data_IF_637163677060
#
_entry.id   IF_637163677060
#
_cell.length_a   1.000
_cell.length_b   1.000
_cell.length_c   1.000
_cell.angle_alpha   90.00
_cell.angle_beta   90.00
_cell.angle_gamma   90.00
#
_symmetry.space_group_name_H-M   'P 1'
#
loop_
_entity.id
_entity.type
_entity.pdbx_description
1 polymer ?
#
# COMPACT_ATOMS: atom_id res chain seq x y z
N UNK A 1 20.74 -0.07 21.78
CA UNK A 1 19.82 0.31 20.93
C UNK A 1 18.46 1.14 21.22
N UNK A 2 17.66 1.74 20.76
CA UNK A 2 16.58 2.09 20.98
C UNK A 2 15.65 1.26 20.07
N UNK A 3 14.77 0.62 21.35
CA UNK A 3 13.14 -0.11 20.78
C UNK A 3 11.86 0.70 21.36
N UNK A 4 11.43 1.26 20.82
CA UNK A 4 10.17 2.03 21.27
C UNK A 4 9.21 2.43 19.94
N UNK A 5 7.88 2.33 20.48
CA UNK A 5 6.34 2.93 20.02
C UNK A 5 6.17 1.49 18.95
N UNK A 6 6.84 0.63 19.41
CA UNK A 6 6.42 -0.54 18.30
C UNK A 6 4.83 -0.98 19.04
N UNK A 7 4.14 -1.74 17.72
CA UNK A 7 2.82 -2.37 18.25
C UNK A 7 2.83 -3.84 17.49
N UNK A 8 2.35 -4.72 18.58
CA UNK A 8 2.55 -6.19 18.39
C UNK A 8 1.42 -6.58 18.11
N UNK A 9 0.37 -6.61 17.34
CA UNK A 9 -0.84 -7.81 17.42
C UNK A 9 -0.01 -9.57 17.45
N UNK A 10 -0.55 -10.14 18.15
CA UNK A 10 -0.69 -11.04 18.40
C UNK A 10 -1.26 -12.30 17.13
N UNK A 11 -0.72 -12.79 15.88
CA UNK A 11 -1.59 -13.82 15.74
C UNK A 11 -2.40 -14.83 16.40
N UNK A 12 -2.49 -16.08 15.65
CA UNK A 12 -3.17 -17.35 16.14
C UNK A 12 -1.72 -18.25 17.13
N UNK A 13 -1.04 -18.74 16.26
CA UNK A 13 0.37 -18.80 16.91
C UNK A 13 1.68 -18.20 16.84
N UNK A 14 1.38 -17.30 17.36
CA UNK A 14 2.05 -15.75 18.37
C UNK A 14 2.31 -16.11 19.55
N UNK A 15 3.27 -16.10 20.28
CA UNK A 15 3.67 -16.65 21.73
C UNK A 15 3.66 -15.62 22.59
N UNK A 16 3.64 -15.45 23.82
CA UNK A 16 3.47 -14.32 24.81
C UNK A 16 3.85 -13.56 24.88
N UNK A 17 5.68 -13.61 24.71
CA UNK A 17 6.53 -12.33 24.12
C UNK A 17 6.45 -11.56 23.48
N UNK A 18 6.64 -9.74 23.69
CA UNK A 18 6.68 -8.79 23.02
C UNK A 18 7.69 -8.90 22.00
N UNK A 19 9.20 -9.19 22.36
CA UNK A 19 10.36 -8.93 22.11
C UNK A 19 11.10 -10.12 22.91
N UNK A 20 11.63 -10.96 22.05
CA UNK A 20 12.82 -12.24 22.41
C UNK A 20 14.10 -11.55 21.20
N UNK A 21 14.74 -10.79 22.45
CA UNK A 21 16.45 -10.33 21.74
C UNK A 21 17.54 -11.24 22.05
N UNK A 22 17.94 -11.81 20.64
CA UNK A 22 19.30 -13.03 20.50
C UNK A 22 20.10 -12.58 20.09
N UNK A 23 21.06 -12.34 21.51
CA UNK A 23 22.45 -12.31 20.38
C UNK A 23 23.19 -13.41 20.43
N UNK A 24 24.52 -13.30 19.00
CA UNK A 24 25.00 -14.36 18.43
C UNK A 24 26.36 -13.77 18.73
N UNK A 25 27.34 -15.02 18.08
CA UNK A 25 28.57 -14.31 18.03
C UNK A 25 29.44 -14.43 19.21
N UNK A 26 31.25 -14.03 19.11
CA UNK A 26 31.76 -13.93 19.64
C UNK A 26 32.39 -12.80 20.82
N UNK A 27 31.57 -11.52 20.53
CA UNK A 27 31.79 -10.28 20.99
C UNK A 27 31.88 -10.25 22.46
N UNK A 28 32.80 -9.04 22.89
CA UNK A 28 32.43 -8.57 24.17
C UNK A 28 32.59 -7.61 24.65
N UNK A 29 31.56 -7.41 25.54
CA UNK A 29 31.39 -6.15 25.71
C UNK A 29 29.90 -6.11 26.30
N UNK A 30 29.11 -4.68 26.32
CA UNK A 30 27.80 -4.24 27.09
C UNK A 30 27.24 -3.90 26.40
N UNK A 31 26.14 -4.70 26.56
CA UNK A 31 24.56 -4.67 25.03
C UNK A 31 23.88 -3.77 26.19
N UNK A 32 23.05 -2.50 25.42
CA UNK A 32 22.34 -1.55 26.28
C UNK A 32 21.06 -1.29 25.18
N UNK A 33 19.80 -1.71 25.53
CA UNK A 33 18.71 -1.30 25.15
C UNK A 33 17.69 -0.37 25.89
N UNK A 34 17.56 0.79 25.26
CA UNK A 34 16.43 1.18 26.00
C UNK A 34 14.73 1.05 25.02
N UNK A 35 14.01 0.83 25.76
CA UNK A 35 12.75 0.39 25.67
C UNK A 35 11.59 1.15 26.10
N UNK A 36 10.39 1.27 25.39
CA UNK A 36 9.90 3.14 25.79
C UNK A 36 8.24 2.52 25.10
N UNK A 37 7.17 2.87 25.30
CA UNK A 37 6.19 3.03 24.81
C UNK A 37 5.90 1.96 23.60
N UNK A 38 5.64 0.47 23.62
CA UNK A 38 5.70 -0.86 23.21
C UNK A 38 4.55 -0.85 23.71
N UNK A 39 4.09 -1.86 23.01
CA UNK A 39 2.24 -2.65 22.97
C UNK A 39 2.37 -3.87 21.98
N UNK A 40 1.81 -4.33 23.61
CA UNK A 40 1.26 -6.36 22.65
C UNK A 40 -0.21 -6.07 22.61
N UNK A 41 -0.60 -6.33 21.83
CA UNK A 41 -1.98 -6.73 21.93
C UNK A 41 -2.27 -8.25 21.40
N UNK A 42 -3.01 -9.08 23.03
CA UNK A 42 -2.97 -10.79 22.84
C UNK A 42 -4.10 -10.56 21.58
N UNK A 43 -4.08 -12.19 21.30
CA UNK A 43 -4.86 -12.68 20.67
C UNK A 43 -6.20 -12.54 20.29
N UNK A 44 -6.90 -12.58 18.80
CA UNK A 44 -8.18 -12.16 19.12
C UNK A 44 -8.94 -10.81 19.31
N UNK A 45 -7.79 -9.73 19.09
CA UNK A 45 -7.91 -8.64 19.56
C UNK A 45 -8.14 -8.06 20.95
N UNK A 46 -7.52 -8.69 21.78
CA UNK A 46 -7.60 -9.18 22.92
C UNK A 46 -6.88 -8.17 24.07
N UNK A 47 -6.38 -8.40 24.90
CA UNK A 47 -6.04 -7.41 26.03
C UNK A 47 -4.37 -7.06 25.61
N UNK A 48 -4.22 -5.52 25.51
CA UNK A 48 -3.23 -4.78 25.74
C UNK A 48 -2.57 -4.81 26.43
N UNK A 49 -0.80 -4.93 26.31
CA UNK A 49 0.18 -5.15 27.44
C UNK A 49 0.81 -4.14 27.19
N UNK A 50 1.48 -3.12 27.73
CA UNK A 50 2.01 -2.02 27.46
C UNK A 50 3.53 -2.34 28.03
N UNK A 51 4.69 -2.02 28.03
CA UNK A 51 6.13 -2.20 28.44
C UNK A 51 6.37 -2.83 29.63
N UNK A 52 5.97 -4.28 30.37
CA UNK A 52 6.73 -4.50 31.73
C UNK A 52 7.80 -5.28 31.08
N UNK A 53 8.63 -4.73 31.81
CA UNK A 53 10.35 -5.39 31.45
C UNK A 53 10.70 -6.34 31.18
N UNK A 54 10.14 -7.25 32.91
CA UNK A 54 10.36 -8.66 33.77
C UNK A 54 9.16 -9.79 32.99
N UNK A 55 8.09 -9.23 32.32
CA UNK A 55 6.96 -10.07 31.45
C UNK A 55 7.02 -10.41 29.85
N UNK A 56 7.43 -9.16 29.20
CA UNK A 56 7.49 -8.61 27.68
C UNK A 56 8.90 -8.75 26.88
N UNK A 57 9.68 -8.92 27.97
CA UNK A 57 10.80 -8.99 27.01
C UNK A 57 11.63 -10.43 27.57
N UNK A 58 12.36 -10.93 26.29
CA UNK A 58 12.85 -12.10 27.06
C UNK A 58 14.16 -11.95 26.32
N UNK A 59 15.56 -12.42 26.93
CA UNK A 59 16.87 -11.97 26.30
C UNK A 59 18.00 -13.46 26.44
N UNK A 60 18.36 -13.97 25.34
CA UNK A 60 18.84 -14.93 25.03
C UNK A 60 20.46 -14.95 24.87
N UNK A 61 21.41 -15.84 25.18
CA UNK A 61 22.55 -15.50 24.15
C UNK A 61 22.36 -16.80 23.95
N UNK A 62 23.02 -16.68 22.11
CA UNK A 62 23.77 -17.83 21.95
C UNK A 62 25.14 -18.17 21.37
N UNK A 63 25.92 -19.40 21.61
CA UNK A 63 27.24 -19.40 21.26
C UNK A 63 28.16 -19.22 22.73
N UNK A 64 28.20 -19.42 23.71
CA UNK A 64 28.44 -19.76 25.32
C UNK A 64 28.90 -18.34 25.46
N UNK A 65 29.11 -17.27 24.78
CA UNK A 65 29.35 -15.59 25.79
C UNK A 65 28.43 -14.72 26.19
N UNK A 66 29.27 -14.64 27.48
CA UNK A 66 28.17 -13.97 28.36
C UNK A 66 28.46 -12.80 27.97
N UNK A 67 27.50 -11.58 27.58
CA UNK A 67 27.60 -10.36 27.31
C UNK A 67 26.65 -9.79 28.56
N UNK A 68 27.66 -8.59 28.76
CA UNK A 68 27.23 -8.06 30.19
C UNK A 68 26.01 -7.31 29.44
N UNK A 69 24.81 -7.53 30.47
CA UNK A 69 23.44 -6.68 29.93
C UNK A 69 23.03 -6.04 30.62
N UNK A 70 23.10 -4.75 30.41
CA UNK A 70 22.34 -3.54 30.63
C UNK A 70 21.11 -3.47 30.26
N UNK A 71 19.95 -4.02 31.16
CA UNK A 71 18.72 -4.00 30.27
C UNK A 71 18.15 -3.15 30.27
N UNK A 72 17.96 -1.75 31.07
CA UNK A 72 17.51 -0.91 30.73
C UNK A 72 17.86 1.09 30.84
N UNK A 73 18.22 1.29 30.27
CA UNK A 73 19.00 2.82 30.66
C UNK A 73 17.88 3.80 30.57
N UNK A 74 17.74 4.87 31.56
CA UNK A 74 16.25 5.30 31.79
C UNK A 74 16.24 6.39 30.64
N UNK A 75 17.28 6.81 29.56
CA UNK A 75 17.15 7.97 28.76
C UNK A 75 17.68 6.96 27.71
N UNK A 76 17.16 7.37 26.19
CA UNK A 76 17.19 6.93 25.03
C UNK A 76 19.08 7.60 24.82
N UNK A 77 19.74 6.29 23.84
CA UNK A 77 20.52 6.20 23.13
C UNK A 77 20.40 8.02 22.04
N UNK A 78 21.60 8.55 22.17
CA UNK A 78 21.45 9.94 21.32
C UNK A 78 21.69 9.30 20.16
N UNK A 79 20.24 9.29 19.13
CA UNK A 79 20.16 8.74 18.15
C UNK A 79 19.44 9.77 17.33
N UNK A 80 19.12 10.94 16.47
CA UNK A 80 19.10 11.77 15.86
C UNK A 80 17.65 12.05 16.44
N UNK A 81 17.73 12.33 17.84
CA UNK A 81 16.62 12.86 18.41
C UNK A 81 15.47 12.42 18.36
N UNK A 82 15.28 10.98 18.73
CA UNK A 82 14.48 10.18 18.29
C UNK A 82 12.73 10.23 19.28
N UNK A 83 12.97 11.11 20.20
CA UNK A 83 12.08 11.48 21.10
C UNK A 83 10.84 12.66 20.32
N UNK A 84 11.61 13.30 19.55
CA UNK A 84 10.76 14.68 19.01
C UNK A 84 9.71 14.46 17.56
N UNK A 85 10.27 13.01 16.95
CA UNK A 85 9.32 12.88 15.96
C UNK A 85 8.84 11.22 16.03
N UNK A 86 8.45 10.54 17.30
CA UNK A 86 8.32 9.23 16.76
C UNK A 86 6.91 9.02 16.98
N UNK A 87 6.03 8.55 16.28
CA UNK A 87 4.71 8.21 16.61
C UNK A 87 4.58 7.27 17.47
N UNK A 88 3.48 7.57 18.28
CA UNK A 88 2.94 6.57 19.36
C UNK A 88 2.76 5.04 18.69
N UNK A 89 2.83 4.18 19.34
CA UNK A 89 2.58 2.23 18.94
C UNK A 89 1.05 2.22 18.32
N UNK A 90 0.06 3.25 18.81
CA UNK A 90 -1.34 3.10 18.51
C UNK A 90 -1.43 3.88 16.83
N UNK A 91 -0.59 4.76 17.28
CA UNK A 91 -0.66 5.82 15.82
C UNK A 91 0.18 5.05 14.33
N UNK A 92 1.30 4.55 14.60
CA UNK A 92 2.31 3.67 13.99
C UNK A 92 0.95 2.27 13.56
N UNK A 93 0.15 1.57 14.40
CA UNK A 93 -0.62 0.81 13.76
C UNK A 93 -1.17 1.33 12.97
N UNK A 94 -1.97 2.04 12.92
CA UNK A 94 -2.81 2.80 11.87
C UNK A 94 -2.35 3.30 11.05
N UNK A 95 -1.36 4.04 11.04
CA UNK A 95 -0.67 4.83 10.21
C UNK A 95 0.15 3.34 8.64
N UNK A 96 0.81 2.35 9.73
CA UNK A 96 1.39 1.37 8.40
C UNK A 96 0.50 0.67 7.77
N UNK A 97 -1.03 0.09 8.71
CA UNK A 97 -1.84 0.06 8.36
C UNK A 97 -2.42 0.33 7.08
N UNK A 98 -2.42 1.23 6.86
CA UNK A 98 -3.08 2.15 5.50
C UNK A 98 -2.01 2.69 4.28
N UNK A 99 -0.49 2.13 4.49
CA UNK A 99 0.29 2.32 3.45
C UNK A 99 1.36 1.39 3.66
N UNK A 100 1.22 0.35 3.27
CA UNK A 100 1.73 -0.89 3.73
C UNK A 100 1.77 -2.21 2.53
N UNK A 101 2.50 -2.52 2.04
CA UNK A 101 2.37 -3.65 0.74
C UNK A 101 2.68 -2.78 -0.28
N UNK A 102 2.22 -3.71 -1.64
CA UNK A 102 2.62 -3.11 -2.87
C UNK A 102 1.41 -2.25 -3.04
N UNK A 103 1.41 -1.32 -2.77
CA UNK A 103 0.02 -0.50 -2.39
C UNK A 103 -0.71 0.37 -3.78
N UNK A 104 0.63 0.79 -4.85
CA UNK A 104 0.81 1.03 -6.27
C UNK A 104 1.57 0.00 -7.26
N UNK A 105 0.45 0.61 -8.37
CA UNK A 105 -0.43 0.78 -9.08
C UNK A 105 -1.96 0.47 -7.90
N UNK A 106 -2.22 -0.70 -7.96
CA UNK A 106 -2.82 -1.26 -6.86
C UNK A 106 -2.44 -2.00 -6.03
N UNK A 107 -3.70 -2.25 -4.76
CA UNK A 107 -3.36 -3.07 -3.43
C UNK A 107 -3.63 -4.54 -3.95
N UNK A 108 -2.79 -5.48 -4.21
CA UNK A 108 -3.25 -7.10 -4.71
C UNK A 108 -4.14 -7.55 -3.14
N UNK A 109 -4.61 -8.87 -3.87
CA UNK A 109 -5.40 -9.39 -2.96
C UNK A 109 -4.84 -9.99 -1.41
N UNK A 110 -3.70 -10.47 -1.53
CA UNK A 110 -2.70 -11.18 -1.01
C UNK A 110 -2.44 -9.92 0.26
N UNK A 111 -1.80 -8.79 0.10
CA UNK A 111 -1.78 -7.44 0.72
C UNK A 111 -2.79 -7.19 1.56
N UNK A 112 -3.84 -6.99 0.78
CA UNK A 112 -5.55 -6.87 1.23
C UNK A 112 -5.76 -8.17 1.94
N UNK A 113 -5.78 -8.74 2.12
CA UNK A 113 -5.62 -10.01 2.97
C UNK A 113 -5.13 -10.39 4.18
N UNK A 114 -3.74 -9.50 3.90
CA UNK A 114 -2.94 -9.69 5.47
C UNK A 114 -3.09 -8.28 6.33
N UNK A 115 -3.87 -7.53 5.75
CA UNK A 115 -3.92 -6.30 6.23
C UNK A 115 -5.16 -6.33 7.11
N UNK A 116 -6.23 -7.32 6.12
CA UNK A 116 -7.69 -7.54 6.94
C UNK A 116 -7.34 -8.25 8.23
N UNK A 117 -6.80 -9.37 8.21
CA UNK A 117 -6.67 -10.14 8.93
C UNK A 117 -5.61 -9.95 9.94
N UNK A 118 -4.94 -8.83 10.14
CA UNK A 118 -4.14 -7.96 10.68
C UNK A 118 -5.27 -7.26 11.62
N UNK A 119 -5.70 -6.31 10.91
CA UNK A 119 -7.01 -5.06 12.15
C UNK A 119 -8.00 -6.53 11.98
N UNK A 120 -8.56 -7.58 11.92
CA UNK A 120 -9.66 -8.27 12.69
C UNK A 120 -9.03 -8.83 13.68
N UNK A 121 -7.73 -9.14 13.51
CA UNK A 121 -6.75 -10.17 14.68
C UNK A 121 -7.23 -11.80 14.55
N UNK A 122 -7.98 -11.93 13.53
CA UNK A 122 -8.28 -13.24 13.08
C UNK A 122 -7.89 -13.84 12.12
N UNK A 123 -7.54 -15.24 11.60
CA UNK A 123 -7.32 -15.36 10.51
C UNK A 123 -8.52 -16.06 9.23
N UNK A 124 -8.25 -16.04 7.75
CA UNK A 124 -8.90 -16.88 6.84
C UNK A 124 -8.31 -17.79 6.48
N UNK A 125 -6.65 -18.10 6.43
CA UNK A 125 -5.96 -18.93 5.97
C UNK A 125 -5.23 -19.94 6.99
N UNK A 126 -5.63 -21.19 6.99
CA UNK A 126 -4.83 -22.44 7.43
C UNK A 126 -3.64 -23.14 6.83
N UNK A 127 -2.43 -23.54 6.87
CA UNK A 127 -1.34 -23.56 6.10
C UNK A 127 -1.76 -25.46 5.92
N UNK A 128 -1.73 -25.64 4.08
CA UNK A 128 -2.32 -27.46 3.96
C UNK A 128 -1.22 -28.22 4.22
N UNK A 129 0.19 -27.99 4.70
CA UNK A 129 0.76 -29.04 5.11
C UNK A 129 0.86 -29.05 6.89
N UNK A 130 1.03 -27.39 7.36
CA UNK A 130 1.22 -27.50 8.98
C UNK A 130 0.08 -27.68 9.59
N UNK A 131 -1.40 -27.16 9.02
CA UNK A 131 -2.25 -27.55 9.65
C UNK A 131 -2.52 -25.92 10.76
N UNK A 132 -1.44 -25.27 10.37
CA UNK A 132 -1.49 -24.06 11.48
C UNK A 132 -2.31 -22.86 10.72
N UNK A 133 -3.11 -21.45 12.22
CA UNK A 133 -3.83 -21.18 11.52
C UNK A 133 -3.25 -19.66 11.35
N UNK A 134 -3.47 -19.22 10.28
CA UNK A 134 -2.33 -17.95 9.24
C UNK A 134 -1.38 -17.53 8.87
N UNK A 135 -0.87 -19.15 8.94
CA UNK A 135 0.08 -19.60 8.18
C UNK A 135 0.06 -20.16 6.34
N UNK A 136 0.95 -19.70 5.84
CA UNK A 136 0.63 -20.67 4.51
C UNK A 136 1.72 -21.19 4.37
N UNK A 137 1.86 -22.77 3.43
CA UNK A 137 2.87 -23.33 3.10
C UNK A 137 2.95 -23.35 1.73
N UNK A 138 1.72 -22.96 0.94
CA UNK A 138 1.88 -22.84 -0.89
C UNK A 138 1.50 -21.04 -0.43
N UNK A 139 1.12 -20.85 -1.66
CA UNK A 139 0.24 -19.92 -2.75
C UNK A 139 -0.99 -20.25 -2.44
N UNK A 140 -1.43 -21.46 -2.90
CA UNK A 140 -2.72 -21.87 -2.99
C UNK A 140 -3.51 -22.02 -1.66
N UNK A 141 -3.32 -21.79 -0.35
CA UNK A 141 -3.76 -21.71 0.67
C UNK A 141 -4.23 -20.66 0.91
N UNK A 142 -3.18 -19.25 0.39
CA UNK A 142 -4.49 -18.17 0.75
C UNK A 142 -5.23 -17.72 -0.67
N UNK A 143 -5.70 -18.85 -1.19
CA UNK A 143 -7.08 -18.72 -2.41
C UNK A 143 -6.55 -18.24 -3.46
N UNK A 144 -4.70 -17.99 -3.56
CA UNK A 144 -4.28 -17.21 -4.62
C UNK A 144 -4.15 -18.62 -5.67
N UNK A 145 -4.78 -18.96 -6.55
CA UNK A 145 -4.31 -19.78 -8.06
C UNK A 145 -3.38 -19.11 -8.60
N UNK A 146 -2.11 -19.55 -8.25
CA UNK A 146 -0.87 -18.90 -8.60
C UNK A 146 -1.00 -17.28 -8.27
N UNK A 147 0.30 -16.98 -8.97
CA UNK A 147 0.40 -15.40 -9.01
C UNK A 147 0.49 -15.03 -11.07
N UNK A 148 -0.83 -15.20 -11.27
CA UNK A 148 -1.80 -15.15 -12.66
C UNK A 148 -1.59 -13.86 -12.54
N UNK A 149 -0.50 -13.31 -13.44
CA UNK A 149 -0.75 -11.33 -13.48
C UNK A 149 -2.13 -11.25 -14.45
N UNK A 150 -2.27 -12.49 -15.00
CA UNK A 150 -3.74 -12.39 -15.93
C UNK A 150 -4.91 -11.80 -14.81
N UNK A 151 -5.14 -12.47 -13.71
CA UNK A 151 -5.86 -12.47 -12.68
C UNK A 151 -6.19 -10.88 -11.88
N UNK A 152 -4.92 -10.26 -11.83
CA UNK A 152 -4.22 -9.06 -11.41
C UNK A 152 -5.39 -7.61 -12.46
N UNK A 153 -5.32 -8.50 -13.86
CA UNK A 153 -5.59 -7.27 -14.62
C UNK A 153 -4.73 -6.69 -15.24
N UNK A 154 -3.35 -7.25 -14.99
CA UNK A 154 -2.27 -6.74 -15.43
C UNK A 154 -1.33 -7.27 -17.20
N UNK A 155 -2.67 -7.81 -17.46
CA UNK A 155 -2.25 -8.93 -18.81
C UNK A 155 -1.70 -7.70 -19.99
N UNK A 156 -0.63 -8.38 -19.97
CA UNK A 156 0.27 -7.78 -21.03
C UNK A 156 -0.04 -6.34 -21.53
N UNK A 157 -0.13 -5.66 -20.83
CA UNK A 157 -0.66 -4.17 -20.88
C UNK A 157 1.36 -3.78 -21.90
N UNK A 158 0.98 -4.29 -22.72
CA UNK A 158 1.97 -3.51 -24.34
C UNK A 158 1.30 -2.06 -23.84
N UNK A 159 2.52 -1.22 -23.71
CA UNK A 159 2.92 0.25 -24.06
C UNK A 159 2.90 0.24 -25.56
N UNK A 160 1.87 1.81 -25.96
CA UNK A 160 2.08 1.65 -27.47
C UNK A 160 3.31 2.08 -27.66
N UNK A 161 3.72 2.26 -29.24
CA UNK A 161 4.75 2.39 -29.58
C UNK A 161 5.03 3.97 -29.71
N UNK A 162 3.97 4.71 -29.40
CA UNK A 162 4.46 6.25 -28.72
C UNK A 162 4.30 6.87 -27.62
N UNK A 163 4.54 5.61 -26.57
CA UNK A 163 4.12 5.68 -24.93
C UNK A 163 5.46 6.66 -25.02
N UNK A 164 6.55 6.40 -24.99
CA UNK A 164 7.97 7.06 -24.76
C UNK A 164 9.06 7.13 -25.90
N UNK A 165 8.43 8.60 -26.83
CA UNK A 165 8.85 8.54 -28.49
C UNK A 165 10.12 8.66 -27.93
N UNK A 166 10.92 9.68 -27.26
CA UNK A 166 12.72 9.51 -27.20
C UNK A 166 13.13 8.58 -26.67
N UNK A 167 12.71 7.27 -25.53
CA UNK A 167 12.92 6.87 -24.97
C UNK A 167 13.66 6.50 -23.76
N UNK A 168 13.79 8.28 -22.94
CA UNK A 168 14.11 8.61 -21.79
C UNK A 168 13.40 7.66 -20.74
N UNK A 169 12.72 7.39 -20.63
CA UNK A 169 12.07 6.77 -19.48
C UNK A 169 10.91 7.65 -18.79
N UNK A 170 10.18 9.00 -19.29
CA UNK A 170 9.17 9.54 -19.37
C UNK A 170 8.32 9.31 -20.33
N UNK A 171 6.77 9.80 -19.79
CA UNK A 171 5.77 9.30 -21.04
C UNK A 171 5.33 10.46 -21.72
N UNK A 172 5.38 10.21 -23.01
CA UNK A 172 4.79 11.20 -23.66
C UNK A 172 3.59 12.15 -23.43
N UNK A 173 2.30 11.29 -22.56
CA UNK A 173 1.52 12.14 -21.82
C UNK A 173 2.03 13.14 -20.26
N UNK A 174 2.82 12.29 -20.04
CA UNK A 174 3.19 13.19 -18.85
C UNK A 174 4.29 14.40 -19.47
N UNK A 175 5.21 14.52 -19.85
CA UNK A 175 5.65 15.54 -21.10
C UNK A 175 4.71 16.55 -20.98
N UNK A 176 3.69 15.94 -22.46
CA UNK A 176 2.82 17.31 -22.66
C UNK A 176 2.14 17.57 -21.57
N UNK A 177 1.69 17.11 -20.44
CA UNK A 177 1.18 17.86 -19.23
C UNK A 177 2.41 18.80 -17.97
N UNK A 178 3.08 18.34 -17.97
CA UNK A 178 4.69 19.63 -17.69
C UNK A 178 5.21 20.39 -18.60
N UNK A 179 4.74 20.07 -19.94
CA UNK A 179 5.22 20.82 -21.04
C UNK A 179 6.55 21.00 -21.38
N UNK A 180 7.30 19.42 -21.37
CA UNK A 180 8.72 19.25 -22.22
C UNK A 180 8.45 18.64 -23.58
N UNK A 181 9.20 18.16 -24.25
CA UNK A 181 8.85 17.50 -25.39
C UNK A 181 9.14 16.15 -25.63
N UNK A 182 8.11 15.51 -26.18
CA UNK A 182 8.38 13.96 -26.20
C UNK A 182 9.29 13.42 -27.47
N UNK A 183 9.95 14.51 -27.70
CA UNK A 183 11.34 13.98 -28.46
C UNK A 183 12.47 14.44 -28.32
N UNK A 184 12.56 14.88 -27.45
CA UNK A 184 13.80 15.26 -27.02
C UNK A 184 14.27 14.78 -25.44
N UNK A 185 15.07 13.86 -25.44
CA UNK A 185 15.22 13.20 -24.26
C UNK A 185 15.70 13.70 -22.81
N UNK A 186 15.25 14.24 -22.37
CA UNK A 186 15.40 15.20 -20.75
C UNK A 186 15.44 14.61 -19.07
N UNK A 187 15.00 13.62 -19.29
CA UNK A 187 15.30 12.69 -18.21
C UNK A 187 16.34 12.97 -17.32
N UNK A 188 17.73 13.83 -17.26
CA UNK A 188 18.64 13.72 -16.44
C UNK A 188 18.17 15.67 -16.32
N UNK A 189 17.47 16.24 -16.89
CA UNK A 189 17.24 18.00 -16.60
C UNK A 189 16.59 18.32 -15.20
N UNK A 190 16.71 19.30 -14.97
CA UNK A 190 16.37 19.82 -13.75
C UNK A 190 15.63 21.28 -13.91
N UNK A 191 14.10 20.90 -14.34
CA UNK A 191 13.55 21.89 -14.87
C UNK A 191 13.19 23.07 -13.82
N UNK A 192 13.02 23.02 -12.77
CA UNK A 192 12.53 24.09 -11.53
C UNK A 192 13.72 24.31 -10.69
N UNK A 193 14.83 23.25 -10.19
CA UNK A 193 15.74 23.93 -10.04
C UNK A 193 15.81 23.26 -8.33
N UNK A 194 14.45 22.25 -8.19
CA UNK A 194 14.60 21.76 -6.92
C UNK A 194 15.72 20.49 -6.78
N UNK A 195 16.73 20.39 -7.24
CA UNK A 195 17.11 19.05 -7.67
C UNK A 195 16.65 17.52 -7.52
N UNK A 196 15.80 17.35 -8.36
CA UNK A 196 15.19 15.93 -8.90
C UNK A 196 15.29 16.64 -10.03
N UNK A 197 15.43 15.59 -10.72
CA UNK A 197 15.56 15.32 -12.23
C UNK A 197 14.43 14.81 -12.94
N UNK A 198 13.88 15.82 -14.07
CA UNK A 198 12.46 15.18 -15.02
C UNK A 198 11.62 13.92 -14.88
N UNK A 199 12.93 13.03 -14.64
CA UNK A 199 12.72 11.36 -14.26
C UNK A 199 11.99 10.91 -12.98
N UNK A 200 12.78 12.08 -12.14
CA UNK A 200 12.62 11.67 -10.66
C UNK A 200 11.06 11.82 -10.36
N UNK A 201 10.93 13.36 -10.73
CA UNK A 201 9.43 13.90 -10.90
C UNK A 201 8.94 12.97 -11.23
N UNK A 202 8.46 12.53 -12.70
CA UNK A 202 7.57 11.43 -12.91
C UNK A 202 7.37 10.37 -11.86
N UNK A 203 8.60 9.48 -11.42
CA UNK A 203 8.31 8.75 -10.57
C UNK A 203 8.26 8.61 -9.22
N UNK A 204 8.59 9.73 -8.55
CA UNK A 204 7.79 10.68 -7.37
C UNK A 204 6.28 10.67 -7.34
N UNK A 205 5.59 11.20 -8.54
CA UNK A 205 4.32 11.47 -9.25
C UNK A 205 4.24 9.73 -9.18
N UNK A 206 4.25 8.80 -9.64
CA UNK A 206 3.81 7.56 -9.86
C UNK A 206 3.46 6.72 -8.17
N UNK A 207 4.70 6.99 -7.65
CA UNK A 207 4.53 6.36 -6.53
C UNK A 207 3.74 6.53 -5.26
N UNK A 208 3.18 8.02 -5.77
CA UNK A 208 1.78 8.62 -4.74
C UNK A 208 0.90 7.40 -5.27
N UNK A 209 -0.66 7.37 -4.84
CA UNK A 209 -1.87 7.17 -5.25
C UNK A 209 -2.09 8.14 -6.21
N UNK A 210 -2.26 7.51 -7.65
CA UNK A 210 -2.75 8.71 -8.71
C UNK A 210 -3.53 8.20 -9.67
N UNK A 211 -3.93 9.21 -10.76
CA UNK A 211 -5.49 8.66 -11.32
C UNK A 211 -4.94 9.74 -12.81
N UNK A 212 -5.33 9.07 -13.83
CA UNK A 212 -5.70 10.11 -15.00
C UNK A 212 -7.21 10.15 -15.06
N UNK A 213 -7.51 11.24 -15.53
CA UNK A 213 -8.79 11.44 -15.55
C UNK A 213 -9.19 12.37 -16.29
N UNK A 214 -10.77 12.53 -17.13
CA UNK A 214 -11.17 12.91 -18.11
C UNK A 214 -12.72 13.98 -17.38
N UNK A 215 -12.87 13.81 -16.45
CA UNK A 215 -13.67 14.41 -15.58
C UNK A 215 -13.64 14.05 -14.47
N UNK A 216 -15.01 13.71 -13.52
CA UNK A 216 -15.61 13.43 -12.31
C UNK A 216 -14.90 11.76 -11.94
N UNK A 217 -14.40 12.03 -10.77
CA UNK A 217 -13.93 10.75 -9.98
C UNK A 217 -13.69 10.10 -8.83
N UNK A 218 -14.93 8.83 -8.47
CA UNK A 218 -14.83 8.20 -7.16
C UNK A 218 -13.91 7.84 -7.20
N UNK A 219 -13.64 8.12 -5.54
CA UNK A 219 -12.28 7.28 -5.12
C UNK A 219 -12.76 6.22 -3.62
N UNK A 220 -12.48 5.45 -3.20
CA UNK A 220 -12.60 4.71 -1.76
C UNK A 220 -11.64 5.09 -0.97
N UNK A 221 -11.86 5.81 0.10
CA UNK A 221 -10.83 6.12 0.95
C UNK A 221 -10.39 5.14 1.67
N UNK A 222 -10.76 3.90 2.00
CA UNK A 222 -10.39 2.76 2.83
C UNK A 222 -9.88 2.56 2.48
N UNK A 223 -9.36 2.40 1.42
CA UNK A 223 -8.12 1.43 0.54
C UNK A 223 -6.99 2.33 0.62
N UNK A 224 -7.06 3.72 1.08
CA UNK A 224 -5.97 4.33 1.72
C UNK A 224 -5.79 4.80 2.84
N UNK A 225 -6.69 4.13 3.52
CA UNK A 225 -6.89 4.60 5.37
C UNK A 225 -6.97 3.30 5.89
N UNK A 226 -6.53 1.92 5.45
CA UNK A 226 -7.25 0.69 5.81
C UNK A 226 -7.18 0.60 7.35
N UNK A 227 -6.18 1.22 8.52
CA UNK A 227 -5.76 1.21 9.62
C UNK A 227 -7.18 1.80 10.70
N UNK A 228 -7.98 3.36 9.29
CA UNK A 228 -8.15 3.50 10.53
C UNK A 228 -9.98 3.11 10.32
N UNK A 229 -10.92 2.58 11.11
CA UNK A 229 -11.92 2.34 11.15
C UNK A 229 -13.44 2.97 11.30
N UNK A 230 -13.29 3.88 11.58
CA UNK A 230 -14.54 5.20 11.62
C UNK A 230 -14.05 6.56 11.57
N UNK A 231 -13.10 6.96 10.48
CA UNK A 231 -11.98 8.48 10.84
C UNK A 231 -13.71 9.43 10.11
N UNK A 232 -12.67 10.73 10.48
CA UNK A 232 -13.20 11.75 10.33
C UNK A 232 -11.78 11.88 9.00
N UNK A 233 -12.93 12.89 7.79
CA UNK A 233 -11.99 13.17 6.79
C UNK A 233 -11.77 14.75 6.62
N UNK A 234 -10.64 15.14 6.29
CA UNK A 234 -10.63 16.80 5.73
C UNK A 234 -10.09 16.41 4.54
N UNK A 235 -10.62 17.17 3.23
CA UNK A 235 -10.30 17.17 1.69
C UNK A 235 -9.25 18.92 1.55
N UNK A 236 -8.29 18.99 0.89
CA UNK A 236 -7.53 20.11 0.82
C UNK A 236 -7.78 19.92 -0.82
N UNK A 237 -8.13 21.25 -1.80
CA UNK A 237 -8.35 20.85 -2.95
C UNK A 237 -7.83 21.89 -3.30
N UNK A 238 -6.04 22.26 -4.77
CA UNK A 238 -6.18 23.39 -5.34
C UNK A 238 -7.24 23.99 -6.02
N UNK A 239 -7.19 25.52 -6.54
CA UNK A 239 -7.98 25.86 -7.37
C UNK A 239 -8.14 25.21 -8.26
N UNK A 240 -9.58 25.11 -8.67
CA UNK A 240 -10.94 24.93 -9.84
C UNK A 240 -10.74 23.35 -9.99
N UNK A 241 -10.72 22.57 -8.58
CA UNK A 241 -10.89 21.37 -8.55
C UNK A 241 -11.58 21.65 -7.04
N UNK A 242 -12.65 20.57 -7.16
CA UNK A 242 -13.92 20.46 -5.90
C UNK A 242 -13.89 19.14 -5.21
N UNK A 243 -13.81 18.92 -4.31
CA UNK A 243 -13.81 17.43 -3.84
C UNK A 243 -14.96 17.38 -2.56
N UNK A 244 -15.81 15.94 -2.75
CA UNK A 244 -16.90 15.90 -1.82
C UNK A 244 -16.81 14.49 -1.02
N UNK A 245 -16.77 14.46 0.36
CA UNK A 245 -16.89 13.30 0.78
C UNK A 245 -18.05 12.43 1.25
N UNK A 246 -18.40 11.38 1.35
CA UNK A 246 -19.46 11.27 2.01
C UNK A 246 -19.59 9.64 2.04
N UNK A 247 -19.56 9.37 3.55
CA UNK A 247 -19.51 7.85 3.68
C UNK A 247 -18.19 7.02 3.25
N UNK A 248 -17.32 7.70 2.90
CA UNK A 248 -16.32 7.28 2.86
C UNK A 248 -15.99 7.09 1.46
N UNK A 249 -16.80 7.69 0.24
CA UNK A 249 -16.79 7.68 -0.85
C UNK A 249 -16.25 9.28 -1.43
N UNK A 250 -15.09 9.62 -1.84
CA UNK A 250 -14.51 10.68 -2.36
C UNK A 250 -14.78 11.03 -3.51
N UNK A 251 -15.42 11.89 -3.85
CA UNK A 251 -15.67 12.17 -5.11
C UNK A 251 -15.40 13.66 -5.58
N UNK A 252 -14.08 13.82 -6.98
CA UNK A 252 -13.21 14.71 -7.47
C UNK A 252 -13.59 15.09 -8.26
N UNK A 253 -13.98 16.48 -8.81
CA UNK A 253 -14.46 17.06 -10.45
C UNK A 253 -13.62 18.03 -10.32
N UNK A 254 -12.60 17.73 -10.98
CA UNK A 254 -11.82 19.30 -11.41
C UNK A 254 -12.78 20.00 -12.74
N UNK A 255 -12.46 21.36 -12.84
CA UNK A 255 -13.31 22.15 -13.85
C UNK A 255 -12.52 22.31 -15.03
N UNK A 256 -13.27 23.25 -15.77
CA UNK A 256 -11.93 23.48 -17.06
C UNK A 256 -10.74 24.26 -16.71
N UNK A 257 -10.94 25.22 -15.85
CA UNK A 257 -9.93 25.76 -15.25
C UNK A 257 -8.69 25.06 -13.88
N UNK A 258 -9.07 24.01 -13.95
CA UNK A 258 -8.19 23.06 -13.33
C UNK A 258 -6.46 22.85 -14.12
N UNK A 259 -5.65 22.86 -13.23
CA UNK A 259 -4.38 22.36 -13.18
C UNK A 259 -4.31 21.34 -14.25
N UNK A 260 -3.52 20.77 -15.24
CA UNK A 260 -3.57 19.40 -16.15
C UNK A 260 -3.25 18.84 -14.89
N UNK A 261 -1.93 18.73 -14.27
CA UNK A 261 -1.84 17.82 -12.74
C UNK A 261 -1.86 18.34 -11.62
N UNK A 262 -2.55 17.81 -10.78
CA UNK A 262 -3.23 18.25 -9.41
C UNK A 262 -3.32 17.53 -8.61
N UNK A 263 -2.91 18.01 -7.22
CA UNK A 263 -2.87 16.89 -6.14
C UNK A 263 -4.42 17.31 -5.09
N UNK A 264 -4.79 16.05 -4.51
CA UNK A 264 -5.53 16.76 -3.50
C UNK A 264 -5.38 15.74 -2.16
N UNK A 265 -5.21 16.63 -0.98
CA UNK A 265 -4.60 16.10 -0.07
C UNK A 265 -6.31 15.05 1.00
N UNK A 266 -6.16 14.59 1.71
CA UNK A 266 -7.18 13.97 2.27
C UNK A 266 -6.17 13.64 3.69
N UNK A 267 -7.11 14.08 4.69
CA UNK A 267 -6.38 13.70 6.16
C UNK A 267 -7.49 12.78 6.94
N UNK A 268 -7.27 11.71 6.96
CA UNK A 268 -8.50 10.82 8.30
C UNK A 268 -7.82 11.39 9.53
N UNK A 269 -9.09 11.05 10.44
CA UNK A 269 -8.66 11.56 11.80
C UNK A 269 -9.38 10.78 12.60
N UNK A 270 -9.23 9.68 13.52
CA UNK A 270 -9.97 8.86 14.38
C UNK A 270 -8.78 8.91 15.66
N UNK A 271 -9.53 8.61 16.89
CA UNK A 271 -9.11 9.20 18.24
C UNK A 271 -7.90 10.09 18.74
N UNK A 272 -8.13 11.17 18.14
CA UNK A 272 -7.28 11.92 18.24
C UNK A 272 -5.67 11.61 16.95
N UNK A 273 -5.53 10.33 16.77
CA UNK A 273 -4.17 10.25 15.81
C UNK A 273 -5.09 10.40 13.95
N UNK A 274 -4.12 11.17 13.41
CA UNK A 274 -4.24 11.05 12.11
C UNK A 274 -3.10 10.77 11.09
N UNK A 275 -3.66 11.04 9.51
CA UNK A 275 -2.89 10.39 8.75
C UNK A 275 -3.23 11.42 7.73
N UNK A 276 -2.15 11.97 7.47
CA UNK A 276 -2.20 12.79 5.87
C UNK A 276 -2.06 12.47 4.52
N UNK A 277 -2.56 11.89 3.29
CA UNK A 277 -2.22 11.59 2.38
C UNK A 277 -2.51 12.05 1.10
N UNK A 278 -1.47 12.10 -0.01
CA UNK A 278 -1.77 13.05 -1.31
C UNK A 278 -1.75 12.16 -2.33
N UNK A 279 -3.19 12.71 -3.07
CA UNK A 279 -3.63 11.65 -4.24
C UNK A 279 -3.41 12.37 -5.23
N UNK A 280 -2.80 12.17 -6.17
CA UNK A 280 -2.34 12.67 -7.78
C UNK A 280 -2.73 12.85 -8.96
N UNK A 281 -3.24 13.91 -9.60
CA UNK A 281 -4.44 13.56 -10.44
C UNK A 281 -3.90 14.07 -12.44
N UNK A 282 -3.79 13.49 -13.06
CA UNK A 282 -3.63 14.12 -14.43
C UNK A 282 -4.79 13.63 -15.05
N UNK A 283 -5.61 15.63 -15.74
CA UNK A 283 -6.41 16.15 -16.21
C UNK A 283 -6.54 16.38 -17.37
N UNK A 284 -7.17 15.72 -18.73
CA UNK A 284 -7.20 16.09 -19.54
C UNK A 284 -7.60 14.75 -20.85
N UNK A 285 -7.94 15.41 -22.33
CA UNK A 285 -8.43 14.50 -23.33
C UNK A 285 -7.24 14.57 -23.69
N UNK A 286 -6.50 13.66 -23.97
CA UNK A 286 -5.37 13.30 -24.67
C UNK A 286 -3.98 12.21 -24.09
N UNK A 287 -4.45 11.87 -22.77
CA UNK A 287 -3.66 10.46 -21.92
C UNK A 287 -4.12 9.19 -22.57
N UNK A 288 -4.18 9.08 -24.07
CA UNK A 288 -4.77 7.91 -24.59
C UNK A 288 -3.45 6.86 -24.96
N UNK A 289 -3.33 5.69 -23.62
CA UNK A 289 -2.46 5.42 -23.40
C UNK A 289 -2.00 4.61 -22.10
N UNK A 290 -3.03 4.93 -21.02
CA UNK A 290 -3.09 4.38 -19.85
C UNK A 290 -4.20 3.92 -19.60
N UNK A 291 -4.16 2.57 -19.37
CA UNK A 291 -5.77 1.67 -18.88
C UNK A 291 -5.63 2.83 -17.78
N UNK A 292 -7.33 2.89 -17.14
CA UNK A 292 -7.78 2.55 -16.36
C UNK A 292 -7.61 1.49 -15.65
N UNK A 293 -7.12 1.52 -14.78
CA UNK A 293 -6.86 0.02 -13.95
C UNK A 293 -8.39 0.70 -13.10
N UNK A 294 -9.46 -0.03 -14.02
CA UNK A 294 -10.72 0.01 -12.64
C UNK A 294 -10.75 -0.71 -11.78
N UNK A 295 -10.42 -0.73 -10.67
CA UNK A 295 -10.68 -1.67 -9.90
C UNK A 295 -11.99 -2.49 -9.34
N UNK A 296 -12.73 -2.74 -10.71
CA UNK A 296 -13.76 -3.49 -10.76
C UNK A 296 -13.02 -5.23 -11.02
N UNK A 297 -12.93 -5.81 -9.83
CA UNK A 297 -12.57 -7.10 -9.56
C UNK A 297 -13.55 -7.65 -10.65
N UNK A 298 -13.56 -8.03 -11.40
CA UNK A 298 -14.04 -8.94 -12.57
C UNK A 298 -13.92 -10.17 -11.80
N UNK A 299 -15.17 -10.48 -10.91
CA UNK A 299 -15.29 -11.44 -10.54
C UNK A 299 -16.11 -11.89 -11.44
N UNK A 300 -15.18 -12.87 -12.04
CA UNK A 300 -15.87 -13.96 -12.96
C UNK A 300 -17.20 -14.39 -12.98
N UNK A 301 -18.01 -13.83 -13.07
CA UNK A 301 -19.42 -14.85 -12.10
C UNK A 301 -19.56 -15.88 -13.50
N UNK A 302 -19.01 -16.80 -12.92
CA UNK A 302 -18.91 -18.44 -13.23
C UNK A 302 -20.21 -18.52 -14.14
N UNK A 303 -21.28 -17.94 -13.86
CA UNK A 303 -22.74 -17.94 -14.40
C UNK A 303 -22.79 -17.00 -15.65
N UNK A 304 -22.31 -16.20 -15.95
CA UNK A 304 -22.67 -15.41 -16.66
C UNK A 304 -22.26 -15.55 -17.87
N UNK A 305 -23.41 -15.69 -19.15
CA UNK A 305 -23.52 -16.28 -20.48
C UNK A 305 -21.80 -15.60 -20.98
N UNK A 306 -21.07 -16.30 -22.25
CA UNK A 306 -19.95 -15.39 -22.98
C UNK A 306 -20.86 -15.84 -24.35
N UNK A 307 -20.71 -14.74 -24.75
CA UNK A 307 -21.01 -14.69 -26.17
C UNK A 307 -20.07 -14.38 -27.24
N UNK A 308 -19.63 -14.83 -28.44
CA UNK A 308 -19.59 -14.26 -29.39
C UNK A 308 -19.21 -13.09 -30.38
N UNK A 309 -18.94 -12.00 -31.18
CA UNK A 309 -19.43 -11.28 -32.05
C UNK A 309 -20.70 -11.07 -32.62
N UNK A 310 -20.58 -12.46 -32.92
CA UNK A 310 -22.16 -12.83 -33.90
C UNK A 310 -23.56 -13.28 -33.36
N UNK A 311 -23.01 -12.80 -31.38
CA UNK A 311 -24.05 -12.62 -30.59
C UNK A 311 -24.20 -14.58 -30.11
N UNK A 312 -23.85 -15.10 -30.27
CA UNK A 312 -23.88 -16.80 -30.17
C UNK A 312 -23.28 -17.37 -28.72
N UNK A 313 -23.95 -18.18 -27.56
CA UNK A 313 -23.34 -18.09 -26.73
C UNK A 313 -22.49 -19.44 -26.74
N UNK A 314 -21.56 -19.16 -25.92
CA UNK A 314 -20.27 -20.09 -26.01
C UNK A 314 -20.06 -20.37 -24.76
N UNK A 315 -20.18 -22.03 -24.90
CA UNK A 315 -19.60 -22.65 -23.48
C UNK A 315 -18.60 -22.98 -22.92
N UNK A 316 -17.63 -22.94 -23.98
CA UNK A 316 -15.99 -23.27 -23.75
C UNK A 316 -15.17 -22.09 -24.64
N UNK A 317 -15.19 -21.48 -24.36
CA UNK A 317 -14.81 -20.43 -25.04
C UNK A 317 -13.16 -20.80 -25.29
N UNK A 318 -12.65 -20.74 -26.70
CA UNK A 318 -10.99 -20.73 -27.25
C UNK A 318 -10.40 -19.46 -27.59
N UNK A 319 -9.32 -19.11 -28.14
CA UNK A 319 -8.79 -17.91 -28.48
C UNK A 319 -9.31 -17.25 -29.39
N UNK A 320 -10.21 -15.84 -28.78
CA UNK A 320 -10.80 -15.27 -29.79
C UNK A 320 -11.36 -13.88 -28.72
N UNK A 321 -12.20 -13.18 -29.29
CA UNK A 321 -12.62 -11.91 -28.75
C UNK A 321 -13.90 -12.09 -28.58
N UNK A 322 -14.64 -11.80 -26.99
CA UNK A 322 -15.96 -12.16 -26.59
C UNK A 322 -16.54 -11.38 -26.21
N UNK A 323 -18.06 -11.15 -25.79
CA UNK A 323 -18.50 -10.27 -25.05
C UNK A 323 -19.16 -11.12 -23.67
N UNK A 324 -18.62 -10.61 -22.21
CA UNK A 324 -19.37 -11.14 -21.15
C UNK A 324 -19.98 -9.43 -20.45
N UNK A 325 -21.05 -9.53 -19.93
CA UNK A 325 -22.00 -8.41 -19.15
C UNK A 325 -21.55 -7.22 -20.29
N UNK A 326 -21.58 -7.56 -21.36
CA UNK A 326 -21.92 -5.79 -22.22
C UNK A 326 -20.04 -5.52 -22.51
N UNK A 327 -19.19 -5.98 -21.96
CA UNK A 327 -17.93 -5.80 -21.83
C UNK A 327 -17.26 -6.93 -23.14
N UNK A 328 -16.16 -6.49 -23.71
CA UNK A 328 -15.19 -7.01 -24.79
C UNK A 328 -14.30 -7.64 -24.03
N UNK A 329 -13.90 -8.81 -24.39
CA UNK A 329 -12.22 -9.48 -24.10
C UNK A 329 -11.87 -10.89 -24.58
N UNK A 330 -10.44 -10.69 -25.04
CA UNK A 330 -9.76 -11.67 -25.74
C UNK A 330 -9.52 -12.80 -24.87
N UNK A 331 -9.74 -13.49 -25.05
CA UNK A 331 -9.08 -14.64 -25.01
C UNK A 331 -8.02 -15.43 -25.71
N UNK A 332 -6.59 -15.93 -25.13
CA UNK A 332 -5.62 -15.92 -26.14
C UNK A 332 -5.38 -17.51 -25.69
#
# INVERSE_FOLDING_TARGET
MNFCNNYYKMGANSTSMLMNLQLEGTGTGTQSVYVKGNIRQEKNNGKLTEDKLNTTYKYSTSGGQIVDWDPLPTTPFVFMNPEGNMETAQAAFKNVLSDVGCNQPFFDYHDQRMVNETIAGTTTTKGSRSGRAGLIDSEEDAGCEGFDLDKLGIVNAQRDANWDTDGDGIPDWFEALTGTNPNIANNNDDRDGDYYTDLEEYLNWIALPHYIIEGEKQITLKDFFAGYQSPSYTITTPDGVTANETGGLLTVTPSASASKLFTVTVKATEDGISLERSINFAYGNGTTGIYNISHEMVTTDRNTPIFDLQGRRISKPAKGLYIQNGKKYIIR
#
